data_IF_789744307640
#
_entry.id   IF_789744307640
#
_cell.length_a   1.000
_cell.length_b   1.000
_cell.length_c   1.000
_cell.angle_alpha   90.00
_cell.angle_beta   90.00
_cell.angle_gamma   90.00
#
_symmetry.space_group_name_H-M   'P 1'
#
loop_
_entity.id
_entity.type
_entity.pdbx_description
1 polymer ?
#
# COMPACT_ATOMS: atom_id res chain seq x y z
N UNK A 1 -62.75 -0.86 29.67
CA UNK A 1 -61.57 0.36 29.02
C UNK A 1 -60.53 -0.49 29.26
N UNK A 2 -59.92 -0.60 27.61
CA UNK A 2 -58.82 -1.64 27.01
C UNK A 2 -57.63 -0.39 26.92
N UNK A 3 -56.68 -1.04 27.88
CA UNK A 3 -55.00 -0.35 27.42
C UNK A 3 -54.43 -0.94 26.98
N UNK A 4 -54.04 -0.19 25.81
CA UNK A 4 -53.29 -0.58 24.79
C UNK A 4 -51.51 0.10 25.01
N UNK A 5 -50.77 -1.12 25.48
CA UNK A 5 -49.45 -1.26 25.65
C UNK A 5 -48.66 -1.02 24.19
N UNK A 6 -48.09 0.07 23.84
CA UNK A 6 -47.29 0.25 23.02
C UNK A 6 -45.95 -0.32 23.34
N UNK A 7 -45.07 -0.87 22.87
CA UNK A 7 -44.05 -1.74 22.97
C UNK A 7 -43.17 -1.18 21.87
N UNK A 8 -42.01 -0.57 22.51
CA UNK A 8 -41.04 0.30 21.57
C UNK A 8 -39.93 -0.36 21.62
N UNK A 9 -39.63 -0.91 20.24
CA UNK A 9 -38.16 -1.93 20.18
C UNK A 9 -37.35 -1.37 19.79
N UNK A 10 -36.63 -1.25 20.39
CA UNK A 10 -35.23 -0.73 20.34
C UNK A 10 -34.10 -1.40 19.56
N UNK A 11 -34.04 -1.29 18.07
CA UNK A 11 -33.06 -1.61 17.44
C UNK A 11 -31.68 -1.05 17.77
N UNK A 12 -30.60 -1.53 18.41
CA UNK A 12 -29.56 -1.88 18.48
C UNK A 12 -28.48 -1.72 17.79
N UNK A 13 -28.45 -0.46 17.07
CA UNK A 13 -26.96 -0.94 15.65
C UNK A 13 -25.59 -1.49 16.41
N UNK A 14 -25.44 -2.60 16.45
CA UNK A 14 -23.90 -2.64 16.65
C UNK A 14 -22.84 -2.94 15.78
N UNK A 15 -22.38 -1.20 15.48
CA UNK A 15 -21.38 -1.32 15.49
C UNK A 15 -20.36 -1.91 15.40
N UNK A 16 -19.93 -2.82 14.95
CA UNK A 16 -18.32 -3.48 15.06
C UNK A 16 -17.05 -2.66 13.96
N UNK A 17 -16.65 -2.22 15.42
CA UNK A 17 -15.61 -1.25 15.28
C UNK A 17 -14.23 -2.58 14.70
N UNK A 18 -13.93 -2.65 13.08
CA UNK A 18 -13.07 -3.56 13.15
C UNK A 18 -11.54 -2.64 13.39
N UNK A 19 -11.32 -3.42 14.28
CA UNK A 19 -10.10 -3.03 14.73
C UNK A 19 -8.61 -3.86 13.59
N UNK A 20 -8.02 -3.25 12.98
CA UNK A 20 -7.03 -3.09 11.63
C UNK A 20 -6.67 -5.09 12.26
N UNK A 21 -6.89 -5.44 10.90
CA UNK A 21 -5.80 -6.89 10.72
C UNK A 21 -4.56 -6.45 11.42
N UNK A 22 -4.36 -7.46 12.57
CA UNK A 22 -2.84 -7.31 12.76
C UNK A 22 -1.71 -7.93 11.83
N UNK A 23 -0.91 -7.07 11.25
CA UNK A 23 -0.21 -7.35 10.19
C UNK A 23 1.03 -8.62 11.12
N UNK A 24 1.25 -9.51 10.35
CA UNK A 24 2.14 -10.62 11.26
C UNK A 24 3.69 -10.25 10.44
N UNK A 25 4.21 -9.13 10.89
CA UNK A 25 5.58 -9.07 10.22
C UNK A 25 6.28 -10.48 10.30
N UNK A 26 6.99 -10.67 9.16
CA UNK A 26 7.76 -12.09 8.92
C UNK A 26 8.84 -12.01 9.83
N UNK A 27 9.66 -12.55 10.51
CA UNK A 27 11.39 -12.95 11.01
C UNK A 27 12.09 -13.11 9.52
N UNK A 28 13.25 -12.49 9.98
CA UNK A 28 14.34 -12.10 8.86
C UNK A 28 16.00 -12.60 9.84
N UNK A 29 15.91 -13.37 9.61
CA UNK A 29 17.78 -14.28 10.36
C UNK A 29 18.55 -13.56 10.30
N UNK A 30 18.98 -13.16 11.98
CA UNK A 30 19.79 -12.63 12.16
C UNK A 30 19.98 -11.05 12.17
N UNK A 31 18.51 -10.37 12.12
CA UNK A 31 18.20 -9.68 12.35
C UNK A 31 16.73 -9.22 13.82
N UNK A 32 17.01 -8.29 14.63
CA UNK A 32 16.30 -8.43 15.82
C UNK A 32 15.20 -7.38 14.43
N UNK A 33 13.69 -8.06 14.86
CA UNK A 33 12.86 -7.51 14.62
C UNK A 33 11.85 -6.43 15.66
N UNK A 34 11.56 -4.82 14.75
CA UNK A 34 10.68 -4.64 16.19
C UNK A 34 9.59 -4.05 15.66
N UNK A 35 8.47 -3.98 16.46
CA UNK A 35 7.21 -3.79 16.01
C UNK A 35 6.69 -2.69 16.82
N UNK A 36 6.98 -1.88 17.90
CA UNK A 36 6.59 -0.97 18.74
C UNK A 36 6.38 0.00 18.05
N UNK A 37 5.38 -0.15 16.82
CA UNK A 37 5.16 1.41 16.12
C UNK A 37 3.69 1.27 16.56
N UNK A 38 3.02 2.74 16.40
CA UNK A 38 1.17 2.80 16.47
C UNK A 38 0.83 2.57 14.82
N UNK A 39 -0.13 1.83 14.90
CA UNK A 39 -0.93 2.18 13.42
C UNK A 39 -1.08 3.15 13.32
N UNK A 40 -0.60 3.54 12.25
CA UNK A 40 -1.09 4.70 11.77
C UNK A 40 -2.69 4.36 11.06
N UNK A 41 -3.77 5.64 11.06
CA UNK A 41 -4.83 5.74 10.71
C UNK A 41 -5.27 7.08 10.03
N UNK A 42 -6.29 6.74 9.14
CA UNK A 42 -6.48 8.38 8.00
C UNK A 42 -6.47 9.34 8.73
N UNK A 43 -6.82 9.88 10.64
CA UNK A 43 -6.81 10.62 11.21
C UNK A 43 -5.19 11.22 11.37
N UNK A 44 -4.62 10.11 11.64
CA UNK A 44 -2.72 10.82 12.33
C UNK A 44 -2.04 9.97 11.32
N UNK A 45 -2.12 9.94 9.93
CA UNK A 45 -1.07 9.26 8.97
C UNK A 45 -0.01 11.07 8.58
N UNK A 46 -0.60 11.72 8.59
CA UNK A 46 0.24 13.44 8.83
C UNK A 46 1.75 13.00 9.91
N UNK A 47 1.13 12.56 10.89
CA UNK A 47 2.03 12.35 11.90
C UNK A 47 3.51 11.75 11.37
N UNK A 48 3.35 10.97 10.48
CA UNK A 48 4.41 9.86 9.73
C UNK A 48 5.02 10.30 8.66
N UNK A 49 3.96 11.09 7.27
CA UNK A 49 4.32 11.08 6.18
C UNK A 49 3.83 12.80 6.01
N UNK A 50 4.19 13.51 6.50
CA UNK A 50 3.81 14.84 6.17
C UNK A 50 3.88 15.18 5.03
N UNK A 51 2.91 15.96 4.21
CA UNK A 51 3.22 16.31 2.87
C UNK A 51 2.91 15.17 1.70
N UNK A 52 2.80 13.94 1.77
CA UNK A 52 2.56 13.33 1.12
C UNK A 52 0.95 12.19 1.63
N UNK A 53 0.57 12.71 3.11
CA UNK A 53 -0.51 11.52 3.17
C UNK A 53 -1.52 12.14 2.10
N UNK A 54 -1.80 13.14 1.96
CA UNK A 54 -2.95 13.90 1.29
C UNK A 54 -3.09 12.70 0.01
N UNK A 55 -2.28 12.25 -0.49
CA UNK A 55 -2.35 11.78 -1.80
C UNK A 55 -2.87 9.65 -1.44
N UNK A 56 -1.70 9.46 -0.41
CA UNK A 56 -2.44 8.55 0.34
C UNK A 56 -4.00 8.39 0.03
N UNK A 57 -4.63 9.42 1.26
CA UNK A 57 -5.73 9.32 1.75
C UNK A 57 -6.79 9.79 0.62
N UNK A 58 -6.26 10.18 -0.70
CA UNK A 58 -7.36 10.32 -1.64
C UNK A 58 -7.15 9.31 -2.19
N UNK A 59 -6.04 8.48 -2.25
CA UNK A 59 -6.61 6.87 -2.69
C UNK A 59 -6.88 5.54 -1.54
N UNK A 60 -7.75 6.09 -0.54
CA UNK A 60 -8.54 5.35 0.01
C UNK A 60 -7.24 4.62 1.20
N UNK A 61 -6.81 4.98 1.55
CA UNK A 61 -5.76 4.45 2.66
C UNK A 61 -6.56 4.19 3.79
N UNK A 62 -6.56 3.06 4.51
CA UNK A 62 -6.88 2.69 5.79
C UNK A 62 -5.79 2.36 6.97
N UNK A 63 -5.18 2.16 6.69
CA UNK A 63 -3.93 1.31 7.67
C UNK A 63 -2.55 1.50 7.46
N UNK A 64 -2.00 1.82 8.30
CA UNK A 64 0.04 1.59 7.84
C UNK A 64 0.29 1.14 9.49
N UNK A 65 1.20 -0.22 8.76
CA UNK A 65 2.21 -0.81 9.78
C UNK A 65 3.63 -0.70 9.32
N UNK A 66 4.07 -0.63 10.74
CA UNK A 66 5.83 -0.23 10.55
C UNK A 66 6.72 -1.36 11.21
N UNK A 67 7.28 -1.56 10.68
CA UNK A 67 8.68 -2.74 11.27
C UNK A 67 10.08 -2.22 11.38
N UNK A 68 10.79 -2.49 12.47
CA UNK A 68 12.56 -2.24 12.11
C UNK A 68 12.53 -3.55 11.71
N UNK A 69 14.16 -3.79 11.42
CA UNK A 69 14.90 -4.99 11.50
C UNK A 69 16.28 -3.94 11.44
N UNK A 70 16.69 -4.78 12.71
CA UNK A 70 17.70 -3.98 13.09
C UNK A 70 19.38 -5.44 13.26
N UNK A 71 20.87 -5.05 12.80
CA UNK A 71 21.61 -5.76 12.90
C UNK A 71 23.00 -5.37 13.21
N UNK A 72 23.13 -5.29 13.99
CA UNK A 72 24.40 -3.66 14.65
C UNK A 72 23.42 -2.36 14.13
N UNK A 73 24.42 -1.85 13.11
CA UNK A 73 24.29 -0.49 13.18
C UNK A 73 23.33 -0.57 11.40
N UNK A 74 23.11 -1.63 10.84
CA UNK A 74 22.38 -1.73 9.95
C UNK A 74 20.58 -2.00 10.36
N UNK A 75 20.02 -1.09 9.68
CA UNK A 75 18.81 -1.20 9.43
C UNK A 75 17.71 -1.50 8.45
N UNK A 76 16.69 -2.02 8.17
CA UNK A 76 15.76 -2.21 7.29
C UNK A 76 14.32 -1.89 7.62
N UNK A 77 14.27 -0.62 7.37
CA UNK A 77 12.51 -0.11 7.53
C UNK A 77 11.46 -1.12 6.48
N UNK A 78 10.27 -1.31 7.35
CA UNK A 78 9.14 -2.21 6.65
C UNK A 78 8.05 -1.28 6.93
N UNK A 79 7.42 -0.70 5.53
CA UNK A 79 6.00 -0.14 5.75
C UNK A 79 5.10 -0.94 4.95
N UNK A 80 3.52 -1.32 5.41
CA UNK A 80 2.94 -2.02 4.86
C UNK A 80 1.24 -0.75 4.75
N UNK A 81 1.27 0.07 3.59
CA UNK A 81 0.17 0.59 3.46
C UNK A 81 -1.38 -0.24 3.03
N UNK A 82 -1.94 -0.19 3.59
CA UNK A 82 -3.27 -0.85 3.61
C UNK A 82 -4.01 0.08 2.59
N UNK A 83 -4.80 0.08 1.55
CA UNK A 83 -5.62 0.90 0.80
C UNK A 83 -7.45 0.07 0.26
N UNK A 84 -8.26 0.99 0.36
CA UNK A 84 -9.72 0.53 0.01
C UNK A 84 -9.43 -0.86 -0.54
N UNK A 85 -8.79 -1.17 -1.99
CA UNK A 85 -8.65 -2.17 -2.67
C UNK A 85 -7.48 -2.37 -3.66
N UNK A 86 -7.80 -3.07 -4.51
CA UNK A 86 -6.56 -2.96 -5.37
C UNK A 86 -5.77 -2.27 -6.51
N UNK A 87 -6.97 -1.41 -7.01
CA UNK A 87 -7.34 -0.45 -7.45
C UNK A 87 -6.23 0.84 -6.79
N UNK A 88 -6.70 1.69 -5.67
CA UNK A 88 -6.40 2.12 -4.85
C UNK A 88 -4.63 1.94 -4.60
N UNK A 89 -4.59 0.84 -4.39
CA UNK A 89 -2.95 0.47 -3.89
C UNK A 89 -1.88 0.57 -5.51
N UNK A 90 -2.10 0.02 -6.95
CA UNK A 90 -2.05 0.38 -7.61
C UNK A 90 -2.05 2.00 -8.07
N UNK A 91 -2.90 3.01 -7.51
CA UNK A 91 -2.98 4.39 -7.57
C UNK A 91 -1.85 5.00 -7.22
N UNK A 92 -1.22 4.42 -5.44
CA UNK A 92 -0.39 5.36 -5.39
C UNK A 92 0.88 4.87 -5.59
N UNK A 93 1.25 3.25 -5.33
CA UNK A 93 2.44 2.68 -6.58
C UNK A 93 2.60 3.19 -7.85
N UNK A 94 1.86 3.39 -8.14
CA UNK A 94 1.85 4.37 -10.03
C UNK A 94 2.25 5.78 -10.11
N UNK A 95 1.58 6.33 -9.03
CA UNK A 95 2.04 7.60 -8.54
C UNK A 95 3.52 7.72 -8.34
N UNK A 96 3.96 6.67 -7.21
CA UNK A 96 5.47 7.06 -6.79
C UNK A 96 6.71 6.14 -7.78
N UNK A 97 6.63 5.73 -8.80
CA UNK A 97 7.32 4.85 -9.32
C UNK A 97 7.42 6.15 -10.53
N UNK A 98 8.86 5.68 -11.02
CA UNK A 98 9.41 6.14 -12.60
C UNK A 98 9.64 5.07 -13.33
N UNK A 99 9.88 5.38 -14.78
CA UNK A 99 9.88 4.67 -15.80
C UNK A 99 11.44 4.16 -16.02
N UNK A 100 12.69 5.26 -15.39
CA UNK A 100 13.92 4.66 -14.94
C UNK A 100 14.02 3.53 -13.69
N UNK A 101 13.50 3.16 -13.07
CA UNK A 101 13.76 2.42 -12.00
C UNK A 101 13.79 1.21 -12.39
N UNK A 102 14.32 0.12 -11.93
CA UNK A 102 14.58 -0.92 -12.09
C UNK A 102 13.51 -2.12 -11.61
N UNK A 103 12.51 -2.14 -12.33
CA UNK A 103 11.27 -3.21 -12.27
C UNK A 103 11.59 -4.55 -11.69
N UNK A 104 10.62 -5.33 -11.02
CA UNK A 104 11.16 -6.44 -10.51
C UNK A 104 9.82 -7.25 -10.36
N UNK A 105 9.79 -8.65 -10.86
CA UNK A 105 8.25 -9.55 -10.47
C UNK A 105 8.11 -9.67 -8.97
N UNK A 106 7.41 -8.74 -8.57
CA UNK A 106 6.88 -9.39 -7.10
C UNK A 106 6.10 -8.25 -6.51
N UNK A 107 4.74 -9.30 -5.78
CA UNK A 107 3.61 -8.73 -5.73
C UNK A 107 3.10 -8.79 -7.61
N UNK A 108 2.32 -7.70 -7.57
CA UNK A 108 2.02 -7.43 -9.45
C UNK A 108 2.80 -6.78 -9.76
N UNK A 109 3.44 -5.86 -9.57
CA UNK A 109 4.63 -5.32 -9.93
C UNK A 109 5.26 -4.89 -8.48
N UNK A 110 6.83 -4.58 -8.51
CA UNK A 110 7.60 -3.70 -7.90
C UNK A 110 8.75 -3.30 -8.56
N UNK A 111 9.33 -2.19 -7.71
CA UNK A 111 11.17 -1.93 -8.25
C UNK A 111 11.83 -1.37 -7.51
N UNK A 112 13.24 -1.75 -7.54
CA UNK A 112 13.87 -1.25 -7.15
C UNK A 112 15.01 -0.18 -7.27
N UNK A 113 15.13 1.20 -5.96
CA UNK A 113 16.31 2.20 -6.16
C UNK A 113 17.05 2.32 -5.04
N UNK A 114 18.35 2.48 -5.05
CA UNK A 114 18.93 3.41 -4.32
C UNK A 114 18.83 2.32 -2.77
N UNK A 115 18.66 1.06 -2.46
CA UNK A 115 18.39 0.30 -1.30
C UNK A 115 16.75 0.47 -1.14
N UNK A 116 15.90 0.90 -1.35
CA UNK A 116 14.42 1.12 -1.58
C UNK A 116 13.86 -0.16 -2.50
N UNK A 117 12.99 -1.03 -1.84
CA UNK A 117 12.48 -1.84 -2.65
C UNK A 117 10.83 -1.77 -2.45
N UNK A 118 10.14 -1.74 -3.16
CA UNK A 118 8.65 -0.99 -3.00
C UNK A 118 7.76 -1.72 -3.97
N UNK A 119 7.11 -2.12 -3.72
CA UNK A 119 6.18 -2.94 -4.52
C UNK A 119 4.46 -3.02 -4.17
N UNK A 120 3.33 -3.58 -5.01
CA UNK A 120 2.07 -3.75 -4.51
C UNK A 120 1.71 -5.23 -4.56
N UNK A 121 0.80 -5.10 -4.08
CA UNK A 121 -0.06 -6.67 -4.34
C UNK A 121 -1.57 -6.93 -3.30
N UNK A 122 -2.89 -7.19 -4.08
CA UNK A 122 -3.70 -6.62 -3.67
C UNK A 122 -4.27 -5.84 -3.45
N UNK A 123 -4.73 -5.35 -2.14
CA UNK A 123 -4.85 -3.86 -1.42
C UNK A 123 -3.56 -2.95 -0.71
N UNK A 124 -2.47 -3.46 -0.95
CA UNK A 124 -1.40 -3.25 0.07
C UNK A 124 -0.27 -2.59 -1.04
N UNK A 125 0.54 -1.52 -0.79
CA UNK A 125 1.58 -1.09 -0.97
C UNK A 125 2.60 -0.99 0.04
N UNK A 126 3.51 -1.70 -0.55
CA UNK A 126 5.19 -1.84 0.76
C UNK A 126 5.73 -1.17 0.31
N UNK A 127 6.85 -0.56 1.45
CA UNK A 127 8.26 -0.04 1.09
C UNK A 127 9.10 -0.15 2.07
N UNK A 128 10.45 -1.10 1.62
CA UNK A 128 11.10 -1.45 2.30
C UNK A 128 12.59 -0.65 2.03
N UNK A 129 12.94 -0.22 3.11
CA UNK A 129 14.58 0.68 2.75
C UNK A 129 15.45 0.37 3.81
N UNK A 130 16.62 0.74 3.46
CA UNK A 130 17.76 0.74 3.71
C UNK A 130 18.57 1.16 3.62
N UNK A 131 19.49 2.21 4.27
CA UNK A 131 20.62 2.81 4.17
C UNK A 131 22.06 2.19 4.40
N UNK A 132 21.66 0.83 4.34
CA UNK A 132 23.24 0.07 4.27
C UNK A 132 23.57 -0.27 3.10
N UNK A 133 24.43 0.16 2.68
CA UNK A 133 25.20 -0.61 1.38
C UNK A 133 25.75 -1.49 1.21
N UNK A 134 25.81 -2.74 2.17
CA UNK A 134 26.65 -3.93 2.59
C UNK A 134 25.83 -4.71 1.81
N UNK A 135 26.02 -6.04 1.02
CA UNK A 135 25.48 -6.47 0.14
C UNK A 135 24.55 -7.72 0.79
N UNK A 136 25.09 -8.09 1.71
CA UNK A 136 24.21 -8.79 3.12
C UNK A 136 23.04 -8.50 3.50
N UNK A 137 23.33 -6.61 3.69
CA UNK A 137 21.51 -6.31 4.19
C UNK A 137 20.65 -5.91 3.18
N UNK A 138 21.10 -5.41 1.66
CA UNK A 138 20.42 -5.13 0.36
C UNK A 138 20.11 -7.02 0.21
N UNK A 139 20.55 -7.84 0.20
CA UNK A 139 19.84 -9.27 0.22
C UNK A 139 18.96 -9.58 1.07
N UNK A 140 19.31 -9.51 2.58
CA UNK A 140 17.98 -9.85 3.34
C UNK A 140 16.91 -8.57 3.13
N UNK A 141 17.00 -7.17 2.97
CA UNK A 141 15.88 -6.88 2.34
C UNK A 141 15.06 -7.01 1.33
N UNK A 142 15.98 -7.99 0.40
CA UNK A 142 14.93 -8.67 -0.84
C UNK A 142 14.85 -9.95 -0.57
N UNK A 143 15.00 -10.42 0.89
CA UNK A 143 13.89 -11.60 0.97
C UNK A 143 13.15 -11.84 2.25
N UNK A 144 13.26 -10.21 2.77
CA UNK A 144 12.12 -9.37 3.41
C UNK A 144 11.14 -9.44 2.06
N UNK A 145 11.28 -8.39 1.67
CA UNK A 145 10.34 -8.15 0.49
C UNK A 145 9.54 -9.43 -0.01
N UNK A 146 10.45 -10.74 -0.68
CA UNK A 146 9.43 -11.80 -0.75
C UNK A 146 8.80 -12.49 0.21
N UNK A 147 9.08 -12.45 1.33
CA UNK A 147 8.24 -13.20 2.26
C UNK A 147 7.09 -12.04 2.61
N UNK A 148 7.16 -10.89 2.18
CA UNK A 148 6.01 -10.11 2.49
C UNK A 148 5.30 -10.01 1.58
N UNK A 149 5.58 -10.35 0.36
CA UNK A 149 4.99 -10.73 -0.60
C UNK A 149 4.07 -11.72 -0.59
N UNK A 150 4.67 -13.32 -0.19
CA UNK A 150 3.86 -14.35 -0.39
C UNK A 150 3.33 -14.45 1.50
N UNK A 151 2.84 -13.42 2.14
CA UNK A 151 2.56 -13.46 3.40
C UNK A 151 1.03 -12.64 3.07
N UNK A 152 1.25 -11.23 2.05
CA UNK A 152 0.20 -10.57 1.40
C UNK A 152 -1.06 -10.94 0.88
N UNK A 153 -2.33 -10.94 1.30
CA UNK A 153 -3.68 -11.77 0.25
C UNK A 153 -4.18 -10.67 -0.75
N UNK A 154 -4.55 -11.45 -1.37
CA UNK A 154 -5.13 -10.41 -2.64
C UNK A 154 -3.73 -10.87 -4.06
N UNK A 155 -4.69 -10.44 -5.28
CA UNK A 155 -4.33 -10.12 -6.10
C UNK A 155 -2.93 -9.92 -6.50
N UNK A 156 -2.44 -10.36 -7.72
CA UNK A 156 -0.64 -10.52 -7.45
C UNK A 156 -0.71 -10.05 -9.40
N UNK A 157 -1.87 -9.96 -9.72
CA UNK A 157 -1.99 -8.82 -11.52
C UNK A 157 -2.01 -7.59 -11.60
N UNK A 158 -1.66 -7.11 -12.66
CA UNK A 158 -2.04 -5.57 -12.47
C UNK A 158 -3.40 -5.06 -12.65
N UNK A 159 -4.16 -4.02 -12.45
CA UNK A 159 -5.80 -3.83 -12.24
C UNK A 159 -5.72 -4.23 -14.49
N UNK A 160 -6.91 -4.86 -14.21
CA UNK A 160 -7.66 -5.81 -15.49
C UNK A 160 -7.68 -4.23 -16.71
N UNK A 161 -8.09 -3.45 -16.14
CA UNK A 161 -8.53 -2.20 -17.22
C UNK A 161 -7.46 -1.90 -17.40
N UNK A 162 -6.06 -2.00 -17.46
CA UNK A 162 -4.84 -1.41 -18.15
C UNK A 162 -4.95 -2.08 -19.32
N UNK A 163 -5.34 -3.49 -18.96
CA UNK A 163 -5.52 -4.75 -20.73
C UNK A 163 -6.37 -3.52 -21.19
N UNK A 164 -7.06 -3.03 -21.11
CA UNK A 164 -7.99 -2.31 -22.58
C UNK A 164 -7.65 -1.20 -23.01
N UNK A 165 -6.44 -0.42 -22.80
CA UNK A 165 -5.52 0.46 -23.42
C UNK A 165 -4.81 -0.24 -24.94
N UNK A 166 -4.73 0.45 -26.03
CA UNK A 166 -3.96 -0.23 -27.07
C UNK A 166 -2.34 -0.35 -26.76
N UNK A 167 -2.14 -1.50 -27.18
CA UNK A 167 -0.95 -1.56 -26.92
C UNK A 167 0.34 -0.95 -27.79
N UNK A 168 -0.02 -0.65 -28.97
CA UNK A 168 1.06 -0.20 -30.16
C UNK A 168 1.05 1.47 -29.37
N UNK A 169 2.06 1.76 -29.48
CA UNK A 169 2.64 3.15 -28.57
C UNK A 169 2.85 3.09 -27.34
N UNK A 170 2.54 2.52 -26.26
CA UNK A 170 2.05 2.57 -25.30
C UNK A 170 3.58 2.88 -24.46
N UNK A 171 3.47 3.82 -23.86
CA UNK A 171 5.14 3.85 -22.83
C UNK A 171 4.88 2.99 -21.87
N UNK A 172 5.52 2.02 -21.78
CA UNK A 172 5.67 0.79 -20.38
C UNK A 172 5.82 1.38 -19.57
N UNK A 173 5.39 0.88 -17.98
CA UNK A 173 5.49 1.24 -16.96
C UNK A 173 5.22 2.63 -16.16
N UNK A 174 4.80 3.54 -17.34
CA UNK A 174 4.36 4.87 -17.25
C UNK A 174 2.18 5.05 -17.09
N UNK A 175 1.97 3.70 -16.94
CA UNK A 175 0.06 4.09 -16.66
C UNK A 175 0.18 4.80 -15.17
N UNK A 176 -1.04 5.68 -14.29
CA UNK A 176 -1.35 6.02 -13.63
C UNK A 176 -2.96 5.57 -13.29
N UNK A 177 -2.97 5.66 -11.93
CA UNK A 177 -4.81 5.91 -11.62
C UNK A 177 -4.96 7.73 -10.87
N UNK A 178 -5.87 7.63 -10.82
CA UNK A 178 -6.42 9.10 -10.41
C UNK A 178 -8.03 8.62 -9.94
N UNK A 179 -7.61 8.58 -7.93
CA UNK A 179 -9.25 8.39 -7.64
C UNK A 179 -10.62 9.57 -7.54
N UNK A 180 -9.73 10.57 -7.90
CA UNK A 180 -10.64 12.14 -7.24
C UNK A 180 -9.51 13.14 -8.36
N UNK A 181 -10.41 14.00 -8.45
CA UNK A 181 -9.97 15.32 -9.05
C UNK A 181 -9.23 15.31 -10.48
N UNK A 182 -9.91 14.17 -11.34
CA UNK A 182 -9.27 14.21 -12.77
C UNK A 182 -9.82 15.44 -13.48
N UNK A 183 -8.46 15.48 -14.54
CA UNK A 183 -8.36 16.66 -14.91
C UNK A 183 -8.53 17.92 -14.19
N UNK A 184 -8.20 18.39 -13.19
CA UNK A 184 -8.93 19.05 -11.95
C UNK A 184 -10.15 19.68 -11.84
N UNK A 185 -10.93 17.93 -12.52
CA UNK A 185 -12.49 18.57 -12.25
C UNK A 185 -13.56 17.50 -10.96
N UNK A 186 -13.80 17.83 -9.59
CA UNK A 186 -14.01 17.02 -8.77
C UNK A 186 -15.04 15.45 -8.95
N UNK A 187 -16.12 16.08 -9.82
CA UNK A 187 -16.88 15.24 -10.73
C UNK A 187 -16.42 13.91 -11.58
N UNK A 188 -15.14 14.04 -12.02
CA UNK A 188 -14.44 13.18 -12.84
C UNK A 188 -13.57 12.37 -12.08
N UNK A 189 -13.34 10.88 -11.50
CA UNK A 189 -13.13 10.21 -10.85
C UNK A 189 -12.63 9.13 -11.16
N UNK A 190 -12.11 8.32 -10.68
CA UNK A 190 -11.55 6.51 -10.55
C UNK A 190 -11.58 6.88 -12.53
N UNK A 191 -10.24 7.31 -12.45
CA UNK A 191 -9.44 7.24 -14.12
C UNK A 191 -8.35 6.19 -13.95
N UNK A 192 -8.11 5.69 -15.78
CA UNK A 192 -6.79 5.37 -15.78
C UNK A 192 -6.06 5.95 -16.36
N UNK A 193 -4.62 6.39 -16.87
CA UNK A 193 -4.11 7.32 -17.61
C UNK A 193 -3.08 6.39 -18.38
N UNK A 194 -2.38 6.23 -19.42
CA UNK A 194 -1.56 5.91 -20.00
C UNK A 194 -1.04 6.59 -21.02
N UNK A 195 0.18 6.83 -21.19
CA UNK A 195 0.56 7.64 -22.09
C UNK A 195 1.39 6.90 -22.95
N UNK A 196 1.63 7.56 -24.41
CA UNK A 196 1.97 7.45 -25.86
C UNK A 196 2.84 7.25 -26.64
N UNK A 197 3.77 6.74 -27.60
CA UNK A 197 4.43 7.86 -28.21
C UNK A 197 4.33 8.16 -29.78
#
# INVERSE_FOLDING_TARGET
MKHKLVTFILFVIVTTVTSGQNVMFPDLKGFRKLTEYPVYYPDNLWDFINGAADGFLALGFQDLHVAEYKKGKNTIKLEIYRHKNHTMAFGIYSSERSPSFNFINLGSQGYNVDGAINFFKGSYYVKIRTYSQKPSTLQAAQSLAQRVANMLPGESEMPAMLTRFPSEGKKMNEETYFNDNVLGHQFLHSAYHAPYT
#
